data_IF_909561607268
#
_entry.id   IF_909561607268
#
_cell.length_a   1.000
_cell.length_b   1.000
_cell.length_c   1.000
_cell.angle_alpha   90.00
_cell.angle_beta   90.00
_cell.angle_gamma   90.00
#
_symmetry.space_group_name_H-M   'P 1'
#
loop_
_entity.id
_entity.type
_entity.pdbx_description
1 polymer ?
#
# COMPACT_ATOMS: atom_id res chain seq x y z
N UNK A 1 16.79 17.30 18.32
CA UNK A 1 17.34 16.58 17.27
C UNK A 1 17.66 17.39 15.90
N UNK A 2 18.58 17.57 15.47
CA UNK A 2 18.62 18.43 14.18
C UNK A 2 18.51 17.34 13.01
N UNK A 3 17.71 17.73 12.18
CA UNK A 3 17.17 16.78 10.86
C UNK A 3 18.02 16.35 10.04
N UNK A 4 19.12 16.80 10.13
CA UNK A 4 20.35 16.33 9.27
C UNK A 4 21.32 15.45 9.47
N UNK A 5 20.75 14.95 10.89
CA UNK A 5 21.70 13.44 10.89
C UNK A 5 20.36 12.26 10.74
N UNK A 6 19.52 12.49 10.22
CA UNK A 6 18.41 11.06 10.08
C UNK A 6 19.29 10.11 8.98
N UNK A 7 19.35 8.74 9.78
CA UNK A 7 19.90 7.75 8.52
C UNK A 7 18.66 7.08 7.98
N UNK A 8 18.48 6.61 7.17
CA UNK A 8 17.29 5.81 6.57
C UNK A 8 17.77 4.30 6.11
N UNK A 9 16.75 3.81 6.41
CA UNK A 9 17.18 2.03 6.08
C UNK A 9 16.79 1.82 4.70
N UNK A 10 15.59 2.16 4.94
CA UNK A 10 14.84 2.24 3.51
C UNK A 10 14.35 3.67 2.91
N UNK A 11 14.54 3.53 1.49
CA UNK A 11 13.98 4.95 1.07
C UNK A 11 13.10 4.69 -0.14
N UNK A 12 12.05 5.26 -0.30
CA UNK A 12 11.38 5.16 -1.92
C UNK A 12 10.59 6.28 -2.82
N UNK A 13 11.04 6.44 -3.83
CA UNK A 13 10.44 7.85 -4.33
C UNK A 13 9.38 7.34 -5.46
N UNK A 14 8.49 8.10 -5.40
CA UNK A 14 7.19 8.44 -6.42
C UNK A 14 7.22 9.82 -7.16
N UNK A 15 6.56 9.87 -8.64
CA UNK A 15 5.93 11.11 -9.00
C UNK A 15 4.08 11.20 -8.29
N UNK A 16 4.15 12.58 -7.98
CA UNK A 16 2.54 12.62 -7.62
C UNK A 16 2.04 14.17 -8.20
N UNK A 17 1.14 14.02 -9.50
CA UNK A 17 0.94 15.41 -9.88
C UNK A 17 1.77 16.13 -10.09
N UNK A 18 2.90 15.52 -11.02
CA UNK A 18 4.41 16.09 -11.35
C UNK A 18 5.59 16.65 -10.11
N UNK A 19 4.68 16.25 -9.18
CA UNK A 19 5.90 16.66 -8.21
C UNK A 19 6.56 15.38 -7.89
N UNK A 20 7.62 15.10 -6.96
CA UNK A 20 8.23 13.93 -6.80
C UNK A 20 8.41 14.13 -5.56
N UNK A 21 8.18 12.81 -4.62
CA UNK A 21 8.31 12.67 -3.08
C UNK A 21 8.89 11.76 -3.49
N UNK A 22 9.69 11.85 -2.06
CA UNK A 22 10.71 10.96 -1.41
C UNK A 22 10.08 10.56 0.09
N UNK A 23 10.06 9.33 0.40
CA UNK A 23 10.25 8.88 1.19
C UNK A 23 11.12 8.05 1.99
N UNK A 24 11.50 8.14 3.51
CA UNK A 24 12.56 7.46 4.31
C UNK A 24 11.77 6.97 5.51
N UNK A 25 12.46 5.40 5.36
CA UNK A 25 12.31 5.10 6.88
C UNK A 25 13.56 5.17 7.79
N UNK A 26 13.28 5.78 8.60
CA UNK A 26 14.42 5.38 10.10
C UNK A 26 14.42 4.51 10.89
N UNK A 27 15.34 3.71 10.80
CA UNK A 27 15.33 2.58 12.26
C UNK A 27 16.27 2.73 13.30
N UNK A 28 15.78 2.48 14.44
CA UNK A 28 15.83 2.81 15.97
C UNK A 28 17.31 1.74 16.14
N UNK A 29 18.31 2.65 16.92
CA UNK A 29 19.57 1.80 16.94
C UNK A 29 19.00 0.75 17.90
N UNK A 30 20.10 -0.31 18.17
CA UNK A 30 19.79 -1.62 18.61
C UNK A 30 19.27 -0.90 20.02
N UNK A 31 18.22 -1.53 20.63
CA UNK A 31 18.17 -1.19 22.24
C UNK A 31 17.49 -0.07 22.60
N UNK A 32 17.05 0.88 21.43
CA UNK A 32 16.57 1.83 21.12
C UNK A 32 14.87 1.46 21.78
N UNK A 33 14.02 2.38 22.45
CA UNK A 33 12.62 1.77 22.82
C UNK A 33 11.35 2.57 21.64
N UNK A 34 12.10 3.23 20.68
CA UNK A 34 11.23 4.75 20.03
C UNK A 34 10.92 3.14 18.96
N UNK A 35 9.93 3.47 18.12
CA UNK A 35 9.73 3.05 17.06
C UNK A 35 10.23 3.38 15.46
N UNK A 36 10.54 2.60 14.35
CA UNK A 36 10.83 2.83 13.03
C UNK A 36 9.74 4.20 13.40
N UNK A 37 10.22 5.49 12.48
CA UNK A 37 9.51 6.37 11.90
C UNK A 37 9.33 6.48 10.19
N UNK A 38 8.61 6.56 10.08
CA UNK A 38 8.52 7.51 8.43
C UNK A 38 8.58 9.14 8.12
N UNK A 39 9.68 9.42 7.02
CA UNK A 39 9.58 10.83 6.38
C UNK A 39 9.77 10.88 5.71
N UNK A 40 8.88 11.96 5.38
CA UNK A 40 9.10 12.39 3.97
C UNK A 40 9.76 13.80 3.56
N UNK A 41 10.04 14.09 1.99
CA UNK A 41 9.93 15.12 1.39
C UNK A 41 9.98 14.93 -0.08
N UNK A 42 9.79 16.45 -0.27
CA UNK A 42 9.40 16.78 -1.46
C UNK A 42 10.37 17.60 -2.38
N UNK A 43 10.27 17.34 -3.60
CA UNK A 43 10.96 18.42 -4.53
C UNK A 43 9.99 19.43 -5.32
N UNK A 44 10.39 20.25 -4.77
CA UNK A 44 9.42 21.51 -5.31
C UNK A 44 9.71 22.37 -6.70
N UNK A 45 9.45 21.39 -7.69
CA UNK A 45 9.60 22.09 -9.08
C UNK A 45 8.87 23.43 -9.49
N UNK A 46 7.92 23.64 -8.26
CA UNK A 46 7.30 24.79 -8.85
C UNK A 46 7.70 26.36 -8.41
N UNK A 47 8.74 25.84 -7.31
CA UNK A 47 9.68 26.78 -6.71
C UNK A 47 10.61 27.14 -7.88
N UNK A 48 10.40 28.43 -9.01
CA UNK A 48 11.34 28.95 -9.53
C UNK A 48 12.06 29.66 -8.76
N UNK A 49 13.27 29.12 -8.60
CA UNK A 49 14.76 29.74 -8.07
C UNK A 49 14.52 30.80 -9.06
N UNK A 50 14.88 32.20 -8.91
CA UNK A 50 15.13 33.59 -9.23
C UNK A 50 15.76 32.96 -11.09
N UNK A 51 15.21 32.75 -11.74
CA UNK A 51 15.56 32.97 -13.56
C UNK A 51 16.53 33.69 -13.54
N UNK A 52 17.24 34.23 -13.16
CA UNK A 52 18.13 35.47 -13.35
C UNK A 52 19.61 35.31 -12.10
N UNK A 53 19.59 33.75 -12.06
CA UNK A 53 21.25 33.94 -11.66
C UNK A 53 21.49 32.48 -11.84
N UNK A 54 22.37 32.95 -13.62
CA UNK A 54 22.59 31.54 -13.99
C UNK A 54 23.96 30.81 -13.57
N UNK A 55 23.65 29.58 -12.68
CA UNK A 55 24.55 29.29 -12.25
C UNK A 55 23.98 28.57 -10.76
N UNK A 56 22.65 28.50 -10.34
CA UNK A 56 22.28 28.26 -8.81
C UNK A 56 21.30 26.87 -9.11
N UNK A 57 22.36 25.69 -10.07
CA UNK A 57 21.74 24.34 -10.03
C UNK A 57 22.01 23.59 -8.77
N UNK A 58 21.83 24.53 -7.62
CA UNK A 58 21.75 23.51 -6.58
C UNK A 58 20.37 23.25 -6.12
N UNK A 59 20.28 21.98 -6.78
CA UNK A 59 19.22 21.24 -6.73
C UNK A 59 18.87 21.11 -5.33
N UNK A 60 19.56 21.01 -4.08
CA UNK A 60 19.45 20.73 -2.89
C UNK A 60 18.10 21.77 -2.43
N UNK A 61 18.15 22.60 -2.71
CA UNK A 61 17.51 23.77 -2.43
C UNK A 61 15.89 23.82 -2.62
N UNK A 62 15.46 22.78 -3.72
CA UNK A 62 14.40 22.55 -4.31
C UNK A 62 13.44 21.72 -3.68
N UNK A 63 14.31 21.08 -2.58
CA UNK A 63 13.55 20.07 -1.79
C UNK A 63 13.12 21.05 -0.62
N UNK A 64 11.92 20.22 -0.15
CA UNK A 64 11.78 20.65 1.24
C UNK A 64 12.58 20.15 2.22
N UNK A 65 12.20 20.46 3.53
CA UNK A 65 13.29 19.50 5.04
C UNK A 65 12.59 18.28 4.84
N UNK A 66 12.58 16.97 5.77
CA UNK A 66 12.57 16.03 6.28
C UNK A 66 11.15 16.58 7.39
N UNK A 67 9.97 15.71 6.96
CA UNK A 67 8.88 16.06 7.88
C UNK A 67 8.35 14.50 7.94
N UNK A 68 8.15 14.58 9.28
CA UNK A 68 7.49 13.11 10.05
C UNK A 68 5.82 13.24 9.03
N UNK A 69 5.42 11.68 8.87
CA UNK A 69 4.45 11.08 8.44
C UNK A 69 3.10 11.31 8.87
N UNK A 70 2.09 12.01 9.27
CA UNK A 70 0.85 12.04 9.41
C UNK A 70 0.43 10.29 9.76
N UNK A 71 0.12 10.11 10.69
CA UNK A 71 -0.88 8.59 10.89
C UNK A 71 -2.43 8.83 11.78
N UNK A 72 -3.48 8.80 11.33
CA UNK A 72 -4.50 8.80 11.53
C UNK A 72 -4.56 8.02 13.11
N UNK A 73 -5.05 8.11 14.25
CA UNK A 73 -5.68 7.05 15.73
C UNK A 73 -7.23 6.33 15.17
N UNK A 74 -7.85 6.18 14.51
CA UNK A 74 -8.59 5.65 13.92
C UNK A 74 -8.17 4.31 13.28
N UNK A 75 -8.84 3.40 13.50
CA UNK A 75 -8.29 2.02 12.82
C UNK A 75 -9.85 1.42 12.03
N UNK A 76 -9.76 0.82 10.90
CA UNK A 76 -11.36 0.30 10.08
C UNK A 76 -10.65 -0.82 9.18
N UNK A 77 -11.53 -2.04 9.36
CA UNK A 77 -11.13 -3.41 8.59
C UNK A 77 -11.65 -2.53 7.02
N UNK A 78 -10.46 -2.69 5.94
CA UNK A 78 -10.61 -2.96 4.50
C UNK A 78 -11.84 -3.25 4.04
N UNK A 79 -12.81 -2.23 3.53
CA UNK A 79 -13.98 -2.70 3.06
C UNK A 79 -15.51 -2.58 4.17
N UNK A 80 -15.20 -2.58 5.05
CA UNK A 80 -15.89 -2.12 6.55
C UNK A 80 -16.06 -0.98 6.48
N UNK A 81 -17.55 -0.09 6.50
CA UNK A 81 -17.76 1.09 6.84
C UNK A 81 -18.42 1.17 8.31
N UNK A 82 -18.70 0.54 8.71
CA UNK A 82 -19.64 0.43 9.80
C UNK A 82 -18.92 0.36 11.39
N UNK A 83 -18.21 -0.16 11.55
CA UNK A 83 -16.40 -0.41 12.45
C UNK A 83 -15.08 0.04 12.49
N UNK A 84 -15.53 1.83 12.93
CA UNK A 84 -14.13 2.65 13.48
C UNK A 84 -13.51 2.08 14.73
N UNK A 85 -12.75 2.04 14.99
CA UNK A 85 -12.14 1.51 16.07
C UNK A 85 -11.18 2.79 16.32
N UNK A 86 -11.30 3.54 17.62
CA UNK A 86 -10.22 4.12 17.73
C UNK A 86 -9.16 3.34 18.96
N UNK A 87 -8.00 3.08 18.37
CA UNK A 87 -6.96 2.32 18.41
C UNK A 87 -6.47 2.86 17.75
N UNK A 88 -4.99 3.29 18.74
CA UNK A 88 -3.77 3.90 18.12
C UNK A 88 -3.07 2.95 17.53
N UNK A 89 -3.41 2.41 16.52
CA UNK A 89 -2.61 1.31 15.90
C UNK A 89 -0.92 2.47 16.39
N UNK A 90 -0.27 1.68 16.93
CA UNK A 90 1.13 2.13 17.02
C UNK A 90 1.86 2.09 15.20
N UNK A 91 2.07 2.84 15.52
CA UNK A 91 2.64 3.11 13.81
C UNK A 91 3.73 2.81 13.87
N UNK A 92 4.64 2.02 15.08
CA UNK A 92 5.86 1.56 14.94
C UNK A 92 5.68 0.22 15.06
N UNK A 93 6.64 -0.45 14.85
CA UNK A 93 7.77 -1.70 14.52
C UNK A 93 7.11 -2.68 13.65
N UNK A 94 7.02 -2.66 12.23
CA UNK A 94 8.19 -3.03 11.26
C UNK A 94 9.45 -3.96 12.05
N UNK A 95 9.64 -5.25 12.02
CA UNK A 95 10.31 -5.92 12.52
C UNK A 95 11.44 -5.79 11.59
N UNK A 96 11.34 -5.69 10.27
CA UNK A 96 12.50 -5.27 9.12
C UNK A 96 12.20 -4.05 8.76
N UNK A 97 13.03 -3.58 8.41
CA UNK A 97 12.94 -2.22 7.16
C UNK A 97 12.82 -2.11 6.11
N UNK A 98 11.61 -1.60 5.46
CA UNK A 98 11.19 -1.72 3.90
C UNK A 98 9.72 -2.40 3.57
N UNK A 99 9.04 -2.73 5.30
CA UNK A 99 8.06 -3.18 5.13
C UNK A 99 6.74 -2.47 4.78
N UNK A 100 7.31 -1.51 3.80
CA UNK A 100 5.99 -0.49 3.06
C UNK A 100 6.39 -0.13 1.74
N UNK A 101 5.20 0.48 1.14
CA UNK A 101 5.12 0.93 -0.24
C UNK A 101 4.01 1.92 -0.99
N UNK A 102 4.43 2.90 -1.55
CA UNK A 102 3.75 4.00 -1.30
C UNK A 102 3.51 4.16 -2.93
N UNK A 103 2.27 4.28 -3.61
CA UNK A 103 1.41 4.47 -5.07
C UNK A 103 1.05 6.02 -4.83
N UNK A 104 0.70 6.23 -6.07
CA UNK A 104 0.19 7.47 -6.46
C UNK A 104 -1.23 7.31 -7.69
N UNK A 105 -2.31 7.48 -7.15
CA UNK A 105 -3.19 7.13 -8.11
C UNK A 105 -4.52 8.51 -7.89
N UNK A 106 -5.17 9.05 -8.91
CA UNK A 106 -6.24 9.52 -8.25
C UNK A 106 -6.16 10.53 -7.99
N UNK A 107 -5.58 11.37 -7.84
CA UNK A 107 -5.72 13.06 -6.79
C UNK A 107 -4.91 12.45 -5.30
N UNK A 108 -4.43 10.96 -5.10
CA UNK A 108 -4.18 10.60 -3.75
C UNK A 108 -2.96 10.10 -3.82
N UNK A 109 -2.04 10.17 -3.24
CA UNK A 109 -1.14 8.80 -2.26
C UNK A 109 -1.50 7.81 -1.54
N UNK A 110 -0.87 6.55 -1.60
CA UNK A 110 -1.48 5.38 -0.80
C UNK A 110 -0.35 4.98 -0.57
N UNK A 111 0.02 5.02 0.89
CA UNK A 111 0.97 4.46 1.73
C UNK A 111 0.28 3.08 2.12
N UNK A 112 0.74 1.50 1.74
CA UNK A 112 0.78 0.64 2.40
C UNK A 112 1.78 -0.14 3.30
N UNK A 113 1.60 -0.37 4.06
CA UNK A 113 2.47 -1.22 5.37
C UNK A 113 1.98 -2.27 6.29
N UNK A 114 2.87 -2.93 6.25
CA UNK A 114 2.73 -4.28 6.75
C UNK A 114 3.53 -4.17 8.64
N UNK A 115 2.70 -4.36 9.12
CA UNK A 115 2.77 -4.01 10.44
C UNK A 115 2.57 -5.31 11.57
N UNK A 116 3.28 -5.35 12.42
CA UNK A 116 3.09 -6.45 13.64
C UNK A 116 2.63 -5.78 14.90
N UNK A 117 1.76 -6.06 14.90
CA UNK A 117 0.57 -4.73 16.19
C UNK A 117 0.36 -5.72 17.41
N UNK A 118 0.83 -6.94 16.81
CA UNK A 118 0.29 -7.98 18.60
C UNK A 118 1.90 -7.33 19.50
N UNK A 119 1.38 -7.45 20.79
CA UNK A 119 2.78 -7.90 21.56
C UNK A 119 3.60 -8.70 21.86
N UNK A 120 4.57 -8.10 21.93
CA UNK A 120 5.59 -9.43 21.89
C UNK A 120 5.31 -10.88 22.54
N UNK A 121 4.46 -11.00 23.46
CA UNK A 121 4.19 -11.96 24.41
C UNK A 121 3.14 -12.93 23.31
N UNK A 122 2.33 -12.21 22.53
CA UNK A 122 1.13 -12.80 21.79
C UNK A 122 1.76 -12.66 20.31
N UNK A 123 2.88 -12.83 19.89
CA UNK A 123 3.40 -12.61 18.41
C UNK A 123 3.44 -13.90 17.91
N UNK A 124 2.54 -14.00 16.46
CA UNK A 124 2.86 -15.38 15.91
C UNK A 124 3.38 -15.02 14.25
N UNK A 125 4.17 -16.28 13.73
CA UNK A 125 4.51 -16.11 12.42
C UNK A 125 3.16 -15.31 11.58
N UNK A 126 1.94 -15.78 12.07
CA UNK A 126 1.25 -14.94 11.19
C UNK A 126 0.26 -13.69 11.42
N UNK A 127 0.92 -12.52 13.12
CA UNK A 127 0.81 -11.38 13.34
C UNK A 127 0.57 -10.35 12.15
N UNK A 128 1.36 -10.91 11.06
CA UNK A 128 1.66 -9.69 10.38
C UNK A 128 0.44 -9.33 9.39
N UNK A 129 -0.06 -8.03 9.14
CA UNK A 129 -1.16 -7.56 8.54
C UNK A 129 -0.48 -6.16 7.85
N UNK A 130 -1.48 -6.20 6.40
CA UNK A 130 -1.27 -4.94 5.62
C UNK A 130 -2.19 -3.81 6.02
N UNK A 131 -1.67 -2.65 6.51
CA UNK A 131 -2.41 -1.53 6.98
C UNK A 131 -2.18 -0.66 5.17
N UNK A 132 -3.13 0.20 5.16
CA UNK A 132 -3.06 1.31 3.98
C UNK A 132 -3.81 2.73 4.80
N UNK A 133 -3.04 3.89 3.90
CA UNK A 133 -3.41 5.19 4.86
C UNK A 133 -3.54 5.80 3.08
N UNK A 134 -4.27 6.94 3.46
CA UNK A 134 -4.26 7.64 2.30
C UNK A 134 -4.23 9.40 2.39
N UNK A 135 -2.84 9.86 1.05
CA UNK A 135 -3.08 11.18 1.99
C UNK A 135 -3.05 12.11 0.40
N UNK A 136 -3.41 13.21 0.81
CA UNK A 136 -3.30 14.43 -0.68
C UNK A 136 -1.80 15.15 -0.17
N UNK A 137 -1.88 15.97 -1.44
CA UNK A 137 -0.12 16.50 -1.24
C UNK A 137 -0.84 18.38 -1.32
N UNK A 138 -1.57 18.93 -0.87
CA UNK A 138 -1.73 20.49 -1.11
C UNK A 138 -0.61 21.00 -0.81
N UNK A 139 -0.95 22.56 -1.28
CA UNK A 139 0.08 23.50 -0.95
C UNK A 139 -0.25 24.55 0.04
N UNK A 140 0.31 24.58 1.28
CA UNK A 140 0.39 25.28 2.35
C UNK A 140 1.27 25.79 2.28
N UNK A 141 0.81 27.04 3.50
CA UNK A 141 1.63 28.10 4.11
C UNK A 141 3.03 27.65 4.77
N UNK A 142 4.12 27.50 4.08
CA UNK A 142 5.46 27.04 5.24
C UNK A 142 5.49 27.02 6.37
N UNK A 143 5.19 26.25 7.05
CA UNK A 143 5.13 26.24 8.75
C UNK A 143 6.02 26.40 9.55
N UNK A 144 7.57 27.14 8.84
CA UNK A 144 8.52 27.42 9.03
C UNK A 144 8.46 29.06 9.24
N UNK A 145 7.42 29.61 9.15
CA UNK A 145 6.89 30.82 9.74
C UNK A 145 7.58 32.20 8.92
N UNK A 146 6.84 32.28 8.31
CA UNK A 146 6.99 33.78 7.77
C UNK A 146 7.83 34.87 6.69
N UNK A 147 9.11 34.19 7.22
CA UNK A 147 10.95 34.83 6.71
C UNK A 147 11.31 34.45 5.46
N UNK A 148 10.81 33.32 4.78
CA UNK A 148 10.71 33.17 3.44
C UNK A 148 10.19 33.70 3.17
N UNK A 149 10.12 35.38 2.71
CA UNK A 149 9.39 35.68 1.75
C UNK A 149 9.62 35.10 0.67
N UNK A 150 8.60 34.74 -0.39
CA UNK A 150 8.88 34.99 -1.80
C UNK A 150 9.42 35.94 -2.52
N UNK A 151 9.96 36.28 -3.60
CA UNK A 151 10.63 37.55 -3.97
C UNK A 151 9.65 38.72 -4.46
N UNK A 152 8.22 38.03 -4.54
CA UNK A 152 7.02 38.93 -4.34
C UNK A 152 6.19 39.39 -3.27
N UNK A 153 6.91 39.01 -2.29
CA UNK A 153 6.75 39.51 -0.48
C UNK A 153 5.34 38.25 -0.42
N UNK A 154 4.78 37.29 -1.49
CA UNK A 154 3.93 36.34 -1.23
C UNK A 154 4.33 35.29 0.09
N UNK A 155 3.01 35.01 0.67
CA UNK A 155 3.55 34.10 1.43
C UNK A 155 3.94 32.67 1.14
N UNK A 156 4.90 31.59 1.09
CA UNK A 156 5.88 30.80 0.48
C UNK A 156 4.45 30.05 0.82
N UNK A 157 4.38 29.12 -0.46
CA UNK A 157 3.37 27.72 0.04
C UNK A 157 4.10 26.90 -0.29
N UNK A 158 4.33 25.91 0.21
CA UNK A 158 5.50 24.32 -0.12
C UNK A 158 4.32 23.31 -0.12
N UNK A 159 4.55 21.99 -1.09
CA UNK A 159 3.65 20.52 -0.84
C UNK A 159 3.48 20.29 0.58
N UNK A 160 2.56 19.89 1.25
CA UNK A 160 2.96 19.24 2.70
C UNK A 160 1.94 17.89 2.19
N UNK A 161 2.37 16.69 2.82
CA UNK A 161 1.73 15.61 2.79
C UNK A 161 0.47 15.71 4.16
N UNK A 162 -1.22 15.39 3.82
CA UNK A 162 -2.27 15.74 4.73
C UNK A 162 -2.79 14.24 4.42
N UNK A 163 -3.23 14.03 5.90
CA UNK A 163 -4.53 13.09 5.69
C UNK A 163 -5.74 13.09 4.85
N UNK A 164 -6.12 12.14 3.73
CA UNK A 164 -6.91 12.46 2.87
C UNK A 164 -8.58 12.44 4.23
N UNK A 165 -9.18 13.52 3.49
CA UNK A 165 -10.67 13.77 4.43
C UNK A 165 -11.96 12.37 4.15
N UNK A 166 -12.51 12.35 4.98
CA UNK A 166 -13.98 11.29 4.46
C UNK A 166 -15.22 12.54 4.51
N UNK A 167 -16.84 12.44 3.98
CA UNK A 167 -17.27 12.36 4.09
C UNK A 167 -17.99 11.70 5.76
N UNK A 168 -18.73 12.32 7.18
CA UNK A 168 -19.35 11.31 7.78
C UNK A 168 -20.37 12.26 8.36
N UNK A 169 -21.09 12.07 9.31
CA UNK A 169 -22.22 12.57 10.00
C UNK A 169 -21.74 12.89 10.64
N UNK A 170 -22.66 14.55 10.72
CA UNK A 170 -21.11 15.66 11.73
C UNK A 170 -21.57 15.55 12.92
N UNK A 171 -22.99 15.16 13.60
CA UNK A 171 -23.34 14.84 14.99
C UNK A 171 -22.48 13.22 15.81
N UNK A 172 -23.06 12.38 14.32
CA UNK A 172 -22.42 10.61 14.82
C UNK A 172 -20.86 10.58 14.88
N UNK A 173 -20.28 11.52 13.72
CA UNK A 173 -18.91 11.11 13.67
C UNK A 173 -19.21 9.37 12.88
N UNK A 174 -20.08 8.85 12.55
CA UNK A 174 -20.00 7.48 11.54
C UNK A 174 -20.18 7.94 10.10
N UNK A 175 -19.46 7.53 9.59
CA UNK A 175 -19.50 7.44 8.02
C UNK A 175 -21.21 6.70 7.07
N UNK A 176 -21.96 6.11 7.72
CA UNK A 176 -23.10 5.47 7.48
C UNK A 176 -24.14 5.86 8.06
N UNK A 177 -23.61 6.22 9.60
CA UNK A 177 -24.92 6.04 10.51
C UNK A 177 -25.24 7.08 11.19
N UNK A 178 -26.39 7.94 10.51
CA UNK A 178 -26.56 9.22 11.20
C UNK A 178 -26.99 9.09 12.80
N UNK A 179 -26.86 10.62 13.28
CA UNK A 179 -27.59 10.26 15.51
C UNK A 179 -29.08 10.41 15.03
N UNK A 180 -29.53 11.43 14.20
CA UNK A 180 -30.83 11.54 14.17
C UNK A 180 -31.05 11.34 12.72
N UNK A 181 -32.57 12.25 12.46
CA UNK A 181 -33.19 12.57 11.29
C UNK A 181 -32.35 13.60 10.40
N UNK A 182 -31.59 15.01 11.30
CA UNK A 182 -31.25 16.32 11.52
C UNK A 182 -29.93 15.88 11.01
N UNK A 183 -29.56 14.61 11.32
CA UNK A 183 -27.52 14.70 11.38
C UNK A 183 -27.36 14.56 9.72
N UNK A 184 -26.50 15.33 9.38
CA UNK A 184 -26.41 15.51 8.06
C UNK A 184 -24.65 15.19 7.98
N UNK A 185 -24.10 15.08 6.23
CA UNK A 185 -22.90 14.56 6.28
C UNK A 185 -22.00 15.29 6.11
N UNK A 186 -21.19 15.81 5.93
CA UNK A 186 -19.91 16.78 6.11
C UNK A 186 -17.62 16.43 6.06
N UNK A 187 -17.53 17.38 5.81
CA UNK A 187 -16.18 16.98 6.23
C UNK A 187 -15.66 17.11 7.45
N UNK A 188 -16.45 17.98 9.14
CA UNK A 188 -16.12 18.09 9.67
C UNK A 188 -17.14 18.46 10.77
N UNK A 189 -16.70 17.51 11.64
CA UNK A 189 -17.73 17.26 13.47
C UNK A 189 -18.43 18.86 12.66
N UNK A 190 -19.63 19.03 14.43
CA UNK A 190 -19.90 19.67 14.74
C UNK A 190 -19.52 20.83 15.72
N UNK A 191 -17.63 20.63 15.78
CA UNK A 191 -17.19 21.10 16.73
C UNK A 191 -16.06 22.35 15.86
N UNK A 192 -15.80 21.56 14.30
CA UNK A 192 -15.07 22.08 13.21
C UNK A 192 -14.08 21.39 13.04
N UNK A 193 -13.64 20.21 13.49
CA UNK A 193 -12.56 19.16 13.27
C UNK A 193 -12.93 18.59 11.81
N UNK A 194 -11.56 18.20 11.36
CA UNK A 194 -12.00 17.72 10.20
C UNK A 194 -11.80 16.26 10.45
N UNK A 195 -12.73 15.60 9.55
CA UNK A 195 -13.04 14.10 9.50
C UNK A 195 -11.59 13.68 9.21
N UNK A 196 -10.60 12.65 9.31
CA UNK A 196 -9.79 12.01 8.61
C UNK A 196 -10.18 10.64 8.35
N UNK A 197 -9.53 10.39 7.26
CA UNK A 197 -9.66 8.66 6.99
C UNK A 197 -9.05 7.83 8.09
N UNK A 198 -9.65 7.17 8.50
CA UNK A 198 -8.81 6.30 9.57
C UNK A 198 -7.78 4.87 8.68
N UNK A 199 -6.96 4.49 9.76
CA UNK A 199 -6.18 3.54 8.04
C UNK A 199 -6.40 2.73 8.79
N UNK A 200 -6.56 2.25 6.89
CA UNK A 200 -6.95 0.54 6.73
C UNK A 200 -6.63 -0.76 6.75
N UNK A 201 -7.02 -1.66 7.65
CA UNK A 201 -6.40 -3.32 7.63
C UNK A 201 -6.91 -3.74 6.45
N UNK A 202 -6.07 -4.36 6.07
CA UNK A 202 -6.59 -5.86 5.31
C UNK A 202 -6.24 -7.18 5.99
N UNK A 203 -7.34 -7.30 6.10
CA UNK A 203 -6.92 -8.60 7.22
C UNK A 203 -6.68 -9.87 6.40
N UNK A 204 -7.25 -10.12 5.40
CA UNK A 204 -6.75 -11.06 4.65
C UNK A 204 -5.37 -11.07 4.12
N UNK A 205 -4.54 -9.78 3.79
CA UNK A 205 -3.28 -10.20 3.69
C UNK A 205 -2.22 -10.28 4.96
N UNK A 206 -1.58 -11.61 4.73
CA UNK A 206 -0.72 -12.25 5.60
C UNK A 206 0.87 -12.47 5.41
N UNK A 207 1.60 -11.18 4.98
CA UNK A 207 2.33 -11.24 4.46
C UNK A 207 3.58 -11.82 5.82
N UNK A 208 4.17 -13.01 5.46
CA UNK A 208 5.39 -13.77 6.27
C UNK A 208 6.33 -11.89 6.30
N UNK A 209 6.87 -11.98 7.84
CA UNK A 209 8.06 -10.78 7.92
C UNK A 209 8.00 -10.00 7.91
N UNK A 210 6.95 -9.39 6.95
CA UNK A 210 5.84 -8.15 6.52
C UNK A 210 6.56 -7.93 4.94
N UNK A 211 6.93 -9.07 4.17
CA UNK A 211 7.59 -8.94 2.77
C UNK A 211 6.25 -9.00 1.78
N UNK A 212 5.63 -7.72 1.51
CA UNK A 212 5.06 -8.13 0.12
C UNK A 212 4.98 -6.42 -0.63
N UNK A 213 4.25 -6.54 -1.83
CA UNK A 213 4.49 -5.73 -3.03
C UNK A 213 3.07 -5.01 -3.47
N UNK A 214 3.09 -4.10 -3.89
CA UNK A 214 1.04 -3.77 -3.96
C UNK A 214 2.05 -3.09 -6.05
N UNK A 215 0.53 -3.03 -6.27
CA UNK A 215 0.51 -2.35 -7.96
C UNK A 215 -0.88 -2.38 -8.24
N UNK A 216 -0.86 -0.99 -9.21
CA UNK A 216 -2.14 -0.66 -9.65
C UNK A 216 -1.50 -1.51 -10.75
N UNK A 217 -3.21 -2.26 -11.09
CA UNK A 217 -3.45 -2.62 -12.54
C UNK A 217 -4.77 -2.34 -13.31
N UNK A 218 -4.63 -2.12 -14.71
CA UNK A 218 -6.11 -2.16 -15.20
C UNK A 218 -7.24 -3.28 -14.91
N UNK A 219 -7.93 -2.99 -15.17
CA UNK A 219 -8.69 -4.27 -14.65
C UNK A 219 -10.10 -4.22 -15.79
N UNK A 220 -10.71 -5.22 -16.39
CA UNK A 220 -11.76 -5.64 -17.43
C UNK A 220 -12.92 -4.91 -17.62
N UNK A 221 -13.14 -3.74 -16.05
CA UNK A 221 -14.24 -3.37 -15.99
C UNK A 221 -13.88 -1.63 -16.78
N UNK A 222 -14.42 -1.32 -17.36
CA UNK A 222 -14.11 -0.12 -18.06
C UNK A 222 -14.06 1.10 -16.80
N UNK A 223 -12.92 2.15 -16.94
CA UNK A 223 -12.91 3.24 -16.10
C UNK A 223 -12.53 2.53 -14.87
N UNK A 224 -12.44 1.66 -14.16
CA UNK A 224 -11.88 0.75 -13.35
C UNK A 224 -10.71 0.22 -12.69
N UNK A 225 -9.55 0.58 -11.96
CA UNK A 225 -8.48 -0.45 -11.65
C UNK A 225 -8.25 -1.56 -11.25
N UNK A 226 -7.43 -2.36 -10.58
CA UNK A 226 -7.51 -3.34 -9.43
C UNK A 226 -5.71 -3.02 -8.55
N UNK A 227 -6.72 -3.35 -7.39
CA UNK A 227 -4.95 -3.58 -6.29
C UNK A 227 -4.16 -4.59 -6.53
N UNK A 228 -3.35 -5.04 -6.67
CA UNK A 228 -2.67 -6.67 -7.38
C UNK A 228 -1.64 -6.33 -5.88
N UNK A 229 -1.73 -7.23 -5.25
CA UNK A 229 -1.03 -7.24 -4.04
C UNK A 229 -0.40 -8.77 -4.30
N UNK A 230 1.08 -8.94 -3.44
CA UNK A 230 1.94 -10.18 -3.82
C UNK A 230 2.43 -10.14 -2.40
N UNK A 231 2.40 -11.10 -1.45
CA UNK A 231 2.71 -11.57 -0.31
C UNK A 231 3.72 -12.41 -0.26
N UNK A 232 4.56 -12.61 0.73
CA UNK A 232 5.26 -13.89 1.05
C UNK A 232 4.01 -14.50 1.84
N UNK A 233 4.23 -15.65 2.11
CA UNK A 233 3.57 -16.55 2.72
C UNK A 233 3.86 -17.74 3.25
N UNK A 234 3.24 -18.08 3.89
CA UNK A 234 3.78 -19.92 4.05
C UNK A 234 2.11 -21.30 3.68
N UNK A 235 2.48 -21.78 2.92
CA UNK A 235 1.76 -22.71 2.53
C UNK A 235 1.51 -24.31 2.62
N UNK A 236 0.97 -24.45 3.88
CA UNK A 236 0.69 -25.73 4.04
C UNK A 236 0.10 -26.74 3.00
N UNK A 237 0.91 -27.71 2.15
CA UNK A 237 0.07 -28.84 1.54
C UNK A 237 -0.66 -29.27 2.18
N UNK A 238 -1.90 -29.73 1.44
CA UNK A 238 -2.73 -31.09 1.98
C UNK A 238 -2.30 -32.03 2.18
N UNK A 239 -2.24 -32.77 3.36
CA UNK A 239 -2.32 -34.42 3.46
C UNK A 239 -2.81 -35.25 2.42
N UNK A 240 -1.76 -35.77 2.03
CA UNK A 240 -2.45 -36.84 0.97
C UNK A 240 -3.76 -37.72 1.79
N UNK A 241 -4.29 -37.42 0.83
CA UNK A 241 -5.75 -38.13 1.10
C UNK A 241 -5.70 -39.82 1.49
N UNK A 242 -4.84 -40.44 1.67
CA UNK A 242 -4.38 -41.54 2.49
C UNK A 242 -3.43 -41.72 3.55
N UNK A 243 -2.88 -40.28 3.97
CA UNK A 243 -2.43 -40.07 5.01
C UNK A 243 -2.69 -40.73 6.34
N UNK A 244 -2.21 -41.81 7.16
CA UNK A 244 -2.52 -42.04 8.64
C UNK A 244 -3.50 -40.71 9.48
N UNK A 245 -3.91 -40.73 10.25
CA UNK A 245 -4.75 -40.24 10.90
C UNK A 245 -3.82 -39.54 11.80
N UNK A 246 -2.61 -39.71 12.47
CA UNK A 246 -1.38 -39.21 12.98
C UNK A 246 -0.08 -38.84 12.53
N UNK A 247 -0.66 -39.25 11.22
CA UNK A 247 0.97 -38.55 10.08
C UNK A 247 1.12 -37.34 10.50
N UNK A 248 2.85 -36.79 10.90
CA UNK A 248 2.87 -35.66 11.13
C UNK A 248 2.24 -34.63 9.96
N UNK A 249 1.52 -33.46 10.06
CA UNK A 249 1.33 -32.82 9.04
C UNK A 249 2.68 -31.95 8.38
N UNK A 250 2.86 -32.10 6.94
CA UNK A 250 3.91 -31.93 6.26
C UNK A 250 3.72 -30.41 6.95
N UNK A 251 5.47 -30.07 6.52
CA UNK A 251 6.28 -28.47 7.07
C UNK A 251 5.98 -27.60 5.99
N UNK A 252 5.36 -26.47 6.72
CA UNK A 252 4.86 -25.44 6.04
C UNK A 252 6.26 -24.79 4.72
N UNK A 253 5.67 -24.43 4.20
CA UNK A 253 6.40 -23.89 2.85
C UNK A 253 6.60 -22.97 2.21
N UNK A 254 7.67 -22.07 2.01
CA UNK A 254 7.06 -20.61 1.85
C UNK A 254 6.53 -20.52 -0.20
N UNK A 255 5.47 -19.41 0.21
CA UNK A 255 4.72 -19.57 -1.11
C UNK A 255 4.48 -17.85 -1.16
N UNK A 256 4.13 -17.57 -2.77
CA UNK A 256 3.63 -16.39 -2.71
C UNK A 256 2.39 -16.62 -3.17
N UNK A 257 1.45 -15.88 -1.93
CA UNK A 257 0.10 -15.83 -2.38
C UNK A 257 -0.04 -14.00 -3.47
N UNK A 258 -1.08 -14.28 -4.46
CA UNK A 258 -1.32 -12.68 -4.99
C UNK A 258 -2.81 -12.54 -4.52
N UNK A 259 -3.11 -11.14 -4.76
CA UNK A 259 -4.50 -10.93 -4.19
C UNK A 259 -4.86 -10.27 -5.09
N UNK A 260 -6.10 -9.78 -6.08
CA UNK A 260 -6.26 -8.99 -7.03
C UNK A 260 -7.89 -8.46 -6.32
N UNK A 261 -7.49 -7.55 -6.05
CA UNK A 261 -8.80 -6.00 -5.75
C UNK A 261 -9.54 -5.20 -6.63
N UNK A 262 -10.68 -5.78 -6.70
CA UNK A 262 -11.54 -4.73 -7.58
C UNK A 262 -11.21 -3.03 -6.49
N UNK A 263 -10.52 -1.95 -7.63
CA UNK A 263 -11.12 -0.23 -6.80
C UNK A 263 -12.31 0.04 -7.40
N UNK A 264 -12.60 0.73 -6.24
CA UNK A 264 -14.15 1.36 -6.38
C UNK A 264 -13.47 2.73 -6.76
N UNK A 265 -14.87 3.26 -7.13
CA UNK A 265 -14.89 4.73 -7.26
C UNK A 265 -14.43 5.94 -6.01
N UNK A 266 -14.35 5.29 -5.12
CA UNK A 266 -13.96 6.09 -4.09
C UNK A 266 -12.04 6.15 -4.21
N UNK A 267 -11.67 5.02 -4.72
CA UNK A 267 -10.33 4.40 -5.11
C UNK A 267 -10.07 3.80 -3.93
N UNK A 268 -10.47 3.27 -3.20
CA UNK A 268 -9.98 2.18 -2.08
C UNK A 268 -10.70 0.85 -2.86
N UNK A 269 -10.80 -0.39 -2.01
CA UNK A 269 -10.96 -2.02 -2.31
C UNK A 269 -12.46 -2.04 -2.32
N UNK A 270 -13.09 -2.63 -3.18
CA UNK A 270 -14.31 -2.50 -3.16
C UNK A 270 -14.37 -4.29 -3.39
N UNK A 271 -14.78 -4.38 -1.80
CA UNK A 271 -14.92 -6.16 -1.00
C UNK A 271 -16.19 -6.13 -1.31
N UNK A 272 -17.18 -5.48 -2.17
CA UNK A 272 -18.93 -5.70 -2.38
C UNK A 272 -18.71 -6.77 -3.58
N UNK A 273 -17.55 -6.70 -4.70
CA UNK A 273 -17.38 -7.71 -5.48
C UNK A 273 -16.62 -9.44 -5.00
N UNK A 274 -17.39 -9.50 -4.10
CA UNK A 274 -17.16 -11.18 -3.75
C UNK A 274 -16.46 -11.47 -1.97
N UNK A 275 -16.85 -11.24 -1.26
CA UNK A 275 -16.66 -12.51 0.02
C UNK A 275 -17.10 -13.82 -0.47
N UNK A 276 -16.66 -14.56 -1.45
CA UNK A 276 -16.32 -15.93 -1.43
C UNK A 276 -15.38 -16.26 -1.32
N UNK A 277 -14.87 -16.18 -0.38
CA UNK A 277 -13.74 -16.93 0.31
C UNK A 277 -14.07 -18.40 0.66
N UNK A 278 -14.62 -19.21 -0.88
CA UNK A 278 -14.42 -20.48 -1.16
C UNK A 278 -12.89 -21.21 -1.02
N UNK A 279 -12.87 -21.88 -0.21
CA UNK A 279 -11.59 -22.75 -0.05
C UNK A 279 -12.04 -24.30 -1.24
N UNK A 280 -11.87 -23.93 -1.97
CA UNK A 280 -11.76 -25.10 -3.50
C UNK A 280 -10.90 -24.62 -4.46
N UNK A 281 -9.98 -25.19 -4.72
CA UNK A 281 -8.79 -25.27 -5.70
C UNK A 281 -9.18 -25.52 -7.00
N UNK A 282 -10.40 -25.38 -7.81
CA UNK A 282 -10.53 -25.81 -8.93
C UNK A 282 -10.89 -24.80 -9.78
N UNK A 283 -11.70 -23.64 -9.39
CA UNK A 283 -11.63 -22.52 -10.37
C UNK A 283 -10.63 -21.85 -10.70
N UNK A 284 -9.65 -22.44 -10.91
CA UNK A 284 -8.25 -21.29 -11.02
C UNK A 284 -8.00 -20.60 -12.13
N UNK A 285 -8.78 -21.37 -13.58
CA UNK A 285 -8.41 -21.50 -14.91
C UNK A 285 -9.61 -21.32 -16.30
N UNK A 286 -10.83 -20.95 -15.53
CA UNK A 286 -12.03 -21.26 -16.82
C UNK A 286 -12.51 -19.95 -16.35
N UNK A 287 -12.23 -19.06 -16.38
CA UNK A 287 -13.01 -18.06 -16.65
C UNK A 287 -11.99 -16.40 -15.94
N UNK A 288 -11.83 -15.56 -16.20
CA UNK A 288 -11.82 -14.71 -15.29
C UNK A 288 -12.58 -13.73 -14.43
N UNK A 289 -13.62 -14.18 -13.44
CA UNK A 289 -14.11 -13.76 -12.24
C UNK A 289 -13.46 -13.11 -11.17
N UNK A 290 -13.59 -12.14 -10.79
CA UNK A 290 -13.24 -11.77 -9.16
C UNK A 290 -13.04 -12.75 -8.34
N UNK A 291 -11.60 -11.68 -7.81
CA UNK A 291 -11.01 -12.39 -6.50
C UNK A 291 -10.80 -13.67 -6.42
N UNK A 292 -9.61 -14.16 -7.55
CA UNK A 292 -8.70 -15.07 -7.70
C UNK A 292 -7.39 -14.65 -7.05
N UNK A 293 -7.43 -15.56 -5.43
CA UNK A 293 -5.95 -15.42 -5.12
C UNK A 293 -5.17 -16.44 -5.71
N UNK A 294 -4.25 -16.25 -6.65
CA UNK A 294 -3.34 -17.37 -7.68
C UNK A 294 -2.26 -17.42 -6.87
N UNK A 295 -2.00 -18.61 -5.81
CA UNK A 295 -0.77 -19.02 -5.51
C UNK A 295 0.20 -19.56 -6.84
N UNK A 296 0.64 -18.76 -6.66
CA UNK A 296 2.19 -19.02 -7.97
C UNK A 296 3.24 -19.75 -7.51
N UNK A 297 3.18 -21.11 -7.18
CA UNK A 297 3.97 -22.13 -6.26
C UNK A 297 5.36 -22.12 -7.61
N UNK A 298 6.32 -21.02 -7.29
CA UNK A 298 7.55 -21.65 -7.89
C UNK A 298 8.08 -23.19 -7.71
N UNK A 299 8.19 -24.01 -8.50
CA UNK A 299 8.82 -24.99 -8.48
C UNK A 299 10.27 -24.55 -8.77
N UNK A 300 10.43 -23.31 -7.74
CA UNK A 300 12.00 -23.55 -7.33
C UNK A 300 12.21 -24.14 -6.19
N UNK A 301 13.29 -24.88 -6.35
CA UNK A 301 14.14 -25.92 -5.39
C UNK A 301 14.66 -25.07 -4.90
N UNK A 302 14.58 -25.03 -3.17
CA UNK A 302 15.46 -24.17 -2.56
C UNK A 302 15.97 -23.10 -2.48
N UNK A 303 15.32 -21.85 -3.34
CA UNK A 303 15.59 -20.73 -3.38
C UNK A 303 15.08 -20.51 -2.54
N UNK A 304 16.36 -20.25 -1.13
CA UNK A 304 15.91 -19.39 0.25
C UNK A 304 15.55 -18.29 -0.80
N UNK A 305 14.29 -17.57 -0.08
CA UNK A 305 14.02 -16.18 -0.53
C UNK A 305 13.95 -15.27 0.71
N UNK A 306 15.59 -15.22 1.22
CA UNK A 306 15.86 -14.46 1.67
C UNK A 306 15.36 -12.89 2.00
N UNK A 307 15.32 -12.32 0.80
CA UNK A 307 15.18 -11.16 0.58
C UNK A 307 13.77 -10.65 0.30
N UNK A 308 13.45 -9.33 0.09
CA UNK A 308 12.19 -8.64 -0.49
C UNK A 308 12.18 -8.24 -2.02
N UNK A 309 11.15 -8.62 -2.98
CA UNK A 309 10.83 -8.27 -4.35
C UNK A 309 11.57 -7.16 -4.61
N UNK A 310 12.84 -7.09 -5.33
CA UNK A 310 13.14 -6.01 -5.60
C UNK A 310 12.49 -4.84 -7.20
N UNK A 311 11.93 -5.88 -7.94
CA UNK A 311 10.57 -5.62 -8.78
C UNK A 311 10.03 -6.42 -9.45
N UNK A 312 8.81 -5.68 -9.82
CA UNK A 312 7.85 -6.63 -10.13
C UNK A 312 7.59 -6.24 -11.88
N UNK A 313 7.85 -7.35 -12.82
CA UNK A 313 7.93 -6.79 -14.01
C UNK A 313 6.54 -7.34 -14.57
N UNK A 314 5.72 -6.86 -15.00
CA UNK A 314 4.43 -7.21 -16.02
C UNK A 314 5.18 -7.37 -17.59
N UNK A 315 4.99 -8.39 -18.00
CA UNK A 315 4.67 -9.10 -19.16
C UNK A 315 3.47 -9.01 -19.64
N UNK A 316 2.69 -8.41 -21.00
CA UNK A 316 2.24 -9.01 -21.92
C UNK A 316 2.59 -9.98 -22.73
N UNK A 317 1.60 -11.11 -22.14
CA UNK A 317 1.65 -12.23 -23.09
C UNK A 317 0.60 -12.93 -24.32
N UNK A 318 0.83 -11.76 -25.20
CA UNK A 318 -0.24 -12.57 -26.16
C UNK A 318 -0.10 -13.84 -26.50
N UNK A 319 -0.83 -14.70 -26.27
CA UNK A 319 -1.24 -15.72 -26.70
C UNK A 319 -1.67 -16.08 -27.85
N UNK A 320 -0.79 -16.08 -29.03
CA UNK A 320 -0.72 -16.50 -30.33
C UNK A 320 -1.76 -18.33 -30.12
N UNK A 321 -2.85 -17.61 -30.62
CA UNK A 321 -4.09 -18.39 -31.16
C UNK A 321 -3.43 -19.31 -32.07
N UNK A 322 -3.02 -20.39 -31.63
CA UNK A 322 -3.08 -21.41 -32.47
C UNK A 322 -3.95 -21.99 -33.84
N UNK A 323 -3.42 -21.52 -35.15
CA UNK A 323 -4.74 -22.04 -36.65
C UNK A 323 -4.60 -23.43 -36.56
N UNK A 324 -6.22 -23.32 -36.08
CA UNK A 324 -6.49 -25.11 -36.80
C UNK A 324 -7.19 -24.42 -37.74
N UNK A 325 -6.79 -25.27 -38.95
CA UNK A 325 -7.29 -24.70 -40.13
C UNK A 325 -8.81 -24.68 -40.85
N UNK A 326 -9.57 -25.25 -39.48
CA UNK A 326 -11.06 -25.56 -40.04
C UNK A 326 -11.62 -25.29 -38.89
N UNK A 327 -12.20 -24.35 -38.97
CA UNK A 327 -13.40 -24.23 -38.05
C UNK A 327 -13.81 -22.56 -38.45
N UNK A 328 -14.70 -22.10 -39.03
CA UNK A 328 -15.63 -20.47 -39.17
C UNK A 328 -16.34 -20.69 -37.50
N UNK A 329 -15.63 -20.10 -36.77
CA UNK A 329 -16.15 -19.45 -35.12
C UNK A 329 -15.49 -18.33 -34.81
N UNK A 330 -16.58 -17.27 -34.80
CA UNK A 330 -16.31 -16.42 -33.91
C UNK A 330 -15.14 -16.06 -33.47
N UNK A 331 -14.23 -15.21 -33.76
CA UNK A 331 -13.27 -14.93 -32.95
C UNK A 331 -13.38 -14.31 -32.21
N UNK A 332 -13.28 -15.12 -30.23
CA UNK A 332 -13.47 -14.58 -29.41
C UNK A 332 -12.25 -13.42 -28.68
N UNK A 333 -12.31 -12.50 -28.25
CA UNK A 333 -11.63 -11.26 -27.84
C UNK A 333 -9.93 -11.98 -27.40
N UNK A 334 -9.59 -12.00 -27.85
CA UNK A 334 -7.87 -12.77 -27.39
C UNK A 334 -7.69 -12.33 -25.77
N UNK A 335 -7.27 -13.51 -25.25
CA UNK A 335 -6.53 -13.81 -24.21
C UNK A 335 -5.69 -13.31 -23.55
N UNK A 336 -5.83 -11.81 -23.58
CA UNK A 336 -4.65 -11.25 -22.46
C UNK A 336 -3.97 -12.01 -21.40
N UNK A 337 -2.76 -12.31 -21.62
CA UNK A 337 -2.15 -13.28 -19.68
C UNK A 337 -1.23 -11.95 -20.11
N UNK A 338 -1.34 -11.21 -18.52
CA UNK A 338 -1.05 -10.59 -17.60
C UNK A 338 0.36 -11.69 -16.41
N UNK A 339 1.46 -11.80 -16.92
CA UNK A 339 2.53 -12.32 -16.62
C UNK A 339 3.17 -11.77 -15.43
N UNK A 340 3.08 -11.96 -14.03
CA UNK A 340 4.09 -10.64 -13.22
C UNK A 340 5.28 -11.83 -12.88
N UNK A 341 6.62 -11.07 -13.56
CA UNK A 341 7.81 -11.35 -12.65
C UNK A 341 8.28 -11.01 -11.76
N UNK A 342 8.33 -11.58 -10.68
CA UNK A 342 8.77 -10.77 -9.39
C UNK A 342 10.10 -10.99 -8.88
N UNK A 343 11.12 -10.25 -9.00
CA UNK A 343 12.39 -10.59 -9.16
C UNK A 343 12.92 -10.56 -7.41
N UNK A 344 14.08 -11.38 -6.77
CA UNK A 344 14.25 -11.13 -5.55
C UNK A 344 15.45 -11.47 -5.18
N UNK A 345 16.36 -10.41 -5.51
CA UNK A 345 18.07 -10.87 -5.05
C UNK A 345 18.23 -12.09 -3.95
N UNK A 346 19.00 -13.01 -4.51
CA UNK A 346 19.17 -14.11 -2.89
C UNK A 346 20.25 -13.18 -2.02
N UNK A 347 19.72 -13.26 -1.11
CA UNK A 347 20.49 -13.00 0.01
C UNK A 347 22.19 -12.80 0.03
N UNK A 348 23.16 -11.96 0.35
CA UNK A 348 24.24 -12.60 0.65
C UNK A 348 24.62 -12.56 2.29
N UNK A 349 24.85 -14.30 1.68
CA UNK A 349 25.15 -14.60 3.22
C UNK A 349 26.75 -13.91 3.94
N UNK A 350 26.26 -13.11 5.30
CA UNK A 350 27.58 -12.42 5.63
C UNK A 350 27.79 -13.42 6.64
#
# INVERSE_FOLDING_TARGET
MAIDNLTFKHVDSFSHEGTVVVFGETWPEAGASEPSKLWYRVLDLAQTADQDQPGSWEDATRWTRWFEVPFPPELRAAGMSLLTIKQQVNHGYARAPGCWKVLSSGGFIYLFRALDLLPPEKQDVHSWRVYANRFTLPREISPDGGNSKGTSGEAMTVPQLRLAREARYRRSGQRETPQSSIDSQGTRDMTGDAFVEPTLEFSMLRPLNGFFTVTLTPSNVPGRDRWQFFCKETFQPESEPDAEADAPLPPLRPAIGCYSLLRDDDGWVDLTDKFDLLNTRDDLFSILPDVAAVLVHPTLGDLELASRPDALTFRLQEQAGGLNDNEERAVSPERVMISALVSWRPGSQG
#
